data_IF_768212545511
#
_entry.id   IF_768212545511
#
_cell.length_a   1.000
_cell.length_b   1.000
_cell.length_c   1.000
_cell.angle_alpha   90.00
_cell.angle_beta   90.00
_cell.angle_gamma   90.00
#
_symmetry.space_group_name_H-M   'P 1'
#
loop_
_entity.id
_entity.type
_entity.pdbx_description
1 polymer ?
#
# COMPACT_ATOMS: atom_id res chain seq x y z
N UNK A 1 -19.77 -13.14 -20.86
CA UNK A 1 -18.48 -13.44 -21.27
C UNK A 1 -17.53 -11.70 -22.04
N UNK A 2 -17.10 -10.99 -20.73
CA UNK A 2 -16.92 -9.75 -21.10
C UNK A 2 -15.63 -9.57 -21.82
N UNK A 3 -15.78 -9.32 -23.26
CA UNK A 3 -14.74 -8.91 -23.98
C UNK A 3 -13.37 -8.12 -22.85
N UNK A 4 -12.07 -8.84 -22.73
CA UNK A 4 -11.11 -8.22 -21.97
C UNK A 4 -10.69 -6.93 -22.98
N UNK A 5 -11.51 -5.89 -22.42
CA UNK A 5 -10.85 -4.34 -23.04
C UNK A 5 -9.40 -4.40 -22.91
N UNK A 6 -8.96 -4.90 -23.83
CA UNK A 6 -7.35 -4.67 -24.07
C UNK A 6 -6.59 -2.86 -24.58
N UNK A 7 -6.64 -1.95 -23.26
CA UNK A 7 -6.04 -1.05 -23.58
C UNK A 7 -4.63 -0.61 -24.12
N UNK A 8 -4.96 -0.28 -24.89
CA UNK A 8 -3.30 0.38 -25.82
C UNK A 8 -2.59 1.43 -24.59
N UNK A 9 -1.37 1.32 -24.08
CA UNK A 9 -0.57 2.18 -23.58
C UNK A 9 0.78 2.56 -24.39
N UNK A 10 0.88 4.07 -24.70
CA UNK A 10 1.97 4.34 -25.58
C UNK A 10 3.10 4.53 -24.46
N UNK A 11 4.01 3.85 -24.40
CA UNK A 11 5.45 3.99 -23.27
C UNK A 11 7.10 4.36 -24.05
N UNK A 12 7.15 4.97 -23.91
CA UNK A 12 8.77 5.77 -24.11
C UNK A 12 10.06 5.21 -23.22
N UNK A 13 10.85 4.53 -23.84
CA UNK A 13 12.56 3.48 -23.07
C UNK A 13 13.31 4.79 -22.92
N UNK A 14 13.65 4.47 -21.72
CA UNK A 14 14.38 5.54 -20.96
C UNK A 14 15.71 4.71 -20.45
N UNK A 15 16.93 5.74 -20.98
CA UNK A 15 18.10 5.06 -20.62
C UNK A 15 19.11 5.87 -19.07
N UNK A 16 18.45 6.86 -18.54
CA UNK A 16 18.86 7.49 -17.35
C UNK A 16 17.93 6.94 -16.35
N UNK A 17 18.63 6.56 -15.33
CA UNK A 17 17.99 6.02 -14.08
C UNK A 17 18.20 6.58 -12.72
N UNK A 18 17.89 6.73 -11.18
CA UNK A 18 18.45 7.32 -10.56
C UNK A 18 16.96 8.44 -10.43
N UNK A 19 17.28 8.97 -8.90
CA UNK A 19 16.61 10.08 -8.54
C UNK A 19 16.94 11.15 -8.62
N UNK A 20 17.79 11.79 -9.79
CA UNK A 20 17.85 12.92 -10.47
C UNK A 20 16.85 12.93 -11.79
N UNK A 21 16.88 11.58 -12.40
CA UNK A 21 16.47 11.38 -14.03
C UNK A 21 14.87 11.75 -13.38
N UNK A 22 14.26 10.35 -12.71
CA UNK A 22 13.03 10.27 -12.20
C UNK A 22 12.06 11.52 -11.73
N UNK A 23 13.39 12.58 -11.18
CA UNK A 23 12.65 14.01 -10.96
C UNK A 23 12.39 15.03 -12.07
N UNK A 24 13.08 14.73 -12.91
CA UNK A 24 13.42 15.68 -14.18
C UNK A 24 12.01 15.06 -15.11
N UNK A 25 11.39 13.68 -15.18
CA UNK A 25 10.37 13.18 -15.87
C UNK A 25 9.19 13.47 -15.08
N UNK A 26 9.10 13.45 -13.97
CA UNK A 26 8.13 13.93 -13.64
C UNK A 26 7.83 15.91 -13.54
N UNK A 27 8.76 16.36 -13.94
CA UNK A 27 8.39 17.27 -14.31
C UNK A 27 8.21 18.21 -15.18
N UNK A 28 8.03 16.76 -16.06
CA UNK A 28 7.98 16.95 -17.67
C UNK A 28 6.32 16.59 -17.91
N UNK A 29 5.67 15.95 -16.80
CA UNK A 29 4.69 15.84 -17.02
C UNK A 29 4.70 14.13 -16.96
N UNK A 30 5.71 13.30 -17.09
CA UNK A 30 5.38 11.83 -17.39
C UNK A 30 5.67 11.01 -16.13
N UNK A 31 5.50 9.54 -16.21
CA UNK A 31 5.68 9.38 -14.59
C UNK A 31 6.75 7.96 -15.18
N UNK A 32 7.31 7.83 -14.00
CA UNK A 32 8.33 7.20 -14.28
C UNK A 32 8.08 5.61 -14.18
N UNK A 33 8.05 4.76 -14.76
CA UNK A 33 7.91 2.88 -14.66
C UNK A 33 8.73 2.34 -15.23
N UNK A 34 8.51 1.03 -14.91
CA UNK A 34 9.42 -0.22 -15.13
C UNK A 34 8.64 -1.08 -15.34
N UNK A 35 9.25 -1.90 -16.47
CA UNK A 35 8.62 -3.33 -16.82
C UNK A 35 9.46 -4.49 -16.92
N UNK A 36 9.18 -5.48 -16.21
CA UNK A 36 9.70 -6.54 -16.25
C UNK A 36 8.78 -7.72 -16.16
N UNK A 37 9.57 -9.12 -16.49
CA UNK A 37 8.78 -10.06 -16.57
C UNK A 37 9.70 -11.91 -17.32
N UNK A 38 9.02 -12.77 -16.70
CA UNK A 38 10.08 -13.94 -17.03
C UNK A 38 10.73 -13.96 -18.27
N UNK A 39 10.55 -13.24 -19.09
CA UNK A 39 10.92 -13.44 -20.42
C UNK A 39 11.75 -11.96 -20.61
N UNK A 40 11.63 -10.61 -20.06
CA UNK A 40 12.50 -9.61 -20.45
C UNK A 40 13.05 -8.81 -19.37
N UNK A 41 14.49 -8.16 -19.73
CA UNK A 41 15.20 -7.75 -18.86
C UNK A 41 14.29 -6.32 -18.06
N UNK A 42 14.54 -5.85 -17.13
CA UNK A 42 14.00 -4.73 -16.48
C UNK A 42 14.06 -3.51 -16.87
N UNK A 43 13.34 -3.43 -18.33
CA UNK A 43 13.29 -2.00 -18.96
C UNK A 43 12.57 -0.59 -18.19
N UNK A 44 13.53 0.55 -18.01
CA UNK A 44 12.81 1.40 -17.26
C UNK A 44 12.02 1.98 -18.46
N UNK A 45 11.01 2.83 -18.48
CA UNK A 45 9.72 3.27 -18.94
C UNK A 45 9.56 4.75 -18.65
N UNK A 46 8.66 5.39 -19.45
CA UNK A 46 7.81 7.01 -18.88
C UNK A 46 6.34 6.84 -19.67
N UNK A 47 5.51 6.71 -18.77
CA UNK A 47 4.33 6.78 -19.37
C UNK A 47 3.44 8.35 -19.18
N UNK A 48 2.17 8.28 -19.60
CA UNK A 48 1.62 9.91 -19.19
C UNK A 48 0.88 9.03 -18.32
N UNK A 49 0.36 10.13 -17.31
CA UNK A 49 -0.10 9.96 -16.02
C UNK A 49 -1.85 9.39 -16.29
N UNK A 50 -2.15 10.31 -17.48
CA UNK A 50 -3.80 10.28 -17.39
C UNK A 50 -4.31 9.12 -17.99
N UNK A 51 -3.16 8.42 -18.75
CA UNK A 51 -3.92 6.94 -19.61
C UNK A 51 -3.89 6.33 -18.36
N UNK A 52 -2.63 5.77 -17.17
CA UNK A 52 -2.60 4.86 -16.45
C UNK A 52 -4.06 5.18 -15.67
N UNK A 53 -4.29 6.39 -14.99
CA UNK A 53 -5.19 6.96 -14.27
C UNK A 53 -6.65 6.33 -14.51
N UNK A 54 -6.78 6.47 -16.00
CA UNK A 54 -8.26 5.82 -16.55
C UNK A 54 -7.89 4.28 -16.51
N UNK A 55 -6.71 3.77 -16.68
CA UNK A 55 -6.74 2.14 -16.69
C UNK A 55 -7.14 2.28 -15.29
N UNK A 56 -6.80 2.56 -13.81
CA UNK A 56 -6.87 2.40 -12.45
C UNK A 56 -8.39 2.77 -12.60
N UNK A 57 -9.05 3.64 -13.22
CA UNK A 57 -10.43 3.70 -13.07
C UNK A 57 -10.95 2.94 -13.48
N UNK A 58 -10.96 1.74 -14.41
CA UNK A 58 -11.46 0.54 -14.96
C UNK A 58 -11.86 -0.12 -13.98
N UNK A 59 -13.44 -0.81 -14.25
CA UNK A 59 -13.38 -2.25 -13.45
C UNK A 59 -12.62 -2.80 -12.75
N UNK A 60 -11.48 -3.21 -13.63
CA UNK A 60 -10.36 -4.43 -13.09
C UNK A 60 -9.56 -3.30 -12.23
N UNK A 61 -9.32 -2.32 -12.86
CA UNK A 61 -7.82 -1.25 -11.94
C UNK A 61 -7.17 -1.86 -11.82
N UNK A 62 -5.89 -2.60 -10.85
CA UNK A 62 -5.08 -2.84 -11.73
C UNK A 62 -5.06 -3.97 -12.28
N UNK A 63 -5.31 -4.57 -11.73
CA UNK A 63 -5.70 -6.07 -12.75
C UNK A 63 -6.05 -6.05 -14.27
N UNK A 64 -5.97 -5.17 -14.78
CA UNK A 64 -6.40 -4.93 -16.68
C UNK A 64 -5.14 -4.93 -16.90
N UNK A 65 -5.57 -6.37 -18.18
CA UNK A 65 -4.03 -6.31 -19.09
C UNK A 65 -4.33 -5.21 -20.06
N UNK A 66 -3.00 -4.75 -20.29
CA UNK A 66 -2.66 -3.54 -20.84
C UNK A 66 -1.80 -4.17 -22.23
N UNK A 67 -1.75 -3.59 -23.64
CA UNK A 67 -0.71 -3.86 -24.51
C UNK A 67 -0.19 -2.14 -24.03
N UNK A 68 1.37 -2.60 -23.62
CA UNK A 68 2.45 -1.91 -23.92
C UNK A 68 2.87 -1.51 -25.12
N UNK A 69 3.14 0.01 -25.69
CA UNK A 69 3.54 -0.13 -26.89
C UNK A 69 5.03 0.48 -26.37
N UNK A 70 6.02 -0.16 -26.72
CA UNK A 70 7.47 0.22 -26.40
C UNK A 70 7.61 0.70 -28.55
N UNK A 71 8.97 1.48 -28.96
CA UNK A 71 8.97 2.05 -29.98
C UNK A 71 9.14 0.72 -31.06
N UNK A 72 9.36 -0.09 -30.67
CA UNK A 72 10.06 -1.35 -31.51
C UNK A 72 9.27 -2.50 -31.19
N UNK A 73 8.60 -2.78 -30.00
CA UNK A 73 8.12 -4.04 -29.40
C UNK A 73 6.22 -3.28 -28.77
N UNK A 74 5.53 -4.31 -29.20
CA UNK A 74 4.34 -4.74 -27.62
C UNK A 74 4.11 -5.64 -26.54
N UNK A 75 4.14 -5.55 -25.59
CA UNK A 75 4.08 -6.49 -24.32
C UNK A 75 2.91 -6.22 -23.50
N UNK A 76 2.40 -7.44 -23.54
CA UNK A 76 1.30 -7.81 -22.70
C UNK A 76 1.77 -7.73 -21.22
N UNK A 77 1.33 -6.55 -20.94
CA UNK A 77 1.57 -6.28 -19.56
C UNK A 77 0.34 -5.41 -18.35
N UNK A 78 0.35 -6.00 -16.83
CA UNK A 78 -0.73 -5.53 -16.11
C UNK A 78 0.13 -4.76 -14.98
N UNK A 79 -0.92 -3.94 -14.50
CA UNK A 79 -0.01 -3.27 -13.14
C UNK A 79 -0.14 -4.03 -11.92
N UNK A 80 1.19 -4.15 -11.41
CA UNK A 80 1.84 -4.88 -10.33
C UNK A 80 1.49 -4.00 -8.97
N UNK A 81 2.03 -2.69 -9.11
CA UNK A 81 1.85 -1.64 -7.75
C UNK A 81 1.76 -0.22 -8.71
N UNK A 82 2.02 0.80 -7.57
CA UNK A 82 1.62 2.00 -8.16
C UNK A 82 1.76 2.70 -6.99
N UNK A 83 2.57 3.99 -6.84
CA UNK A 83 2.32 4.74 -5.58
C UNK A 83 2.26 5.81 -6.12
N UNK A 84 1.04 6.78 -5.04
CA UNK A 84 0.25 7.78 -5.26
C UNK A 84 1.54 8.65 -4.06
N UNK A 85 1.46 10.01 -4.41
CA UNK A 85 1.92 10.88 -3.56
C UNK A 85 0.45 11.41 -2.41
N UNK A 86 0.84 10.79 -1.21
CA UNK A 86 -0.49 11.28 -0.47
C UNK A 86 -0.90 12.43 -0.37
N UNK A 87 -0.72 13.46 -0.90
CA UNK A 87 -1.08 14.91 -0.51
C UNK A 87 -1.97 15.17 -1.92
N UNK A 88 -0.69 15.56 -3.02
CA UNK A 88 -1.31 15.89 -4.49
C UNK A 88 -2.08 14.72 -5.35
N UNK A 89 -1.84 13.45 -4.82
CA UNK A 89 -2.97 12.15 -5.14
C UNK A 89 -2.20 11.60 -6.76
N UNK A 90 -0.83 12.51 -7.19
CA UNK A 90 -0.03 12.49 -8.28
C UNK A 90 0.39 10.79 -8.27
N UNK A 91 0.10 10.62 -8.81
CA UNK A 91 1.45 9.06 -9.07
C UNK A 91 2.45 9.46 -9.59
N UNK A 92 3.48 8.89 -8.82
CA UNK A 92 4.77 8.80 -8.69
C UNK A 92 5.77 7.19 -9.12
N UNK A 93 4.93 6.57 -9.40
CA UNK A 93 5.73 5.20 -10.28
C UNK A 93 4.56 4.21 -10.05
N UNK A 94 5.11 3.61 -11.46
CA UNK A 94 4.13 2.03 -11.74
C UNK A 94 5.05 1.20 -12.34
N UNK A 95 4.66 0.13 -12.08
CA UNK A 95 5.62 -1.25 -12.04
C UNK A 95 4.32 -2.18 -13.18
N UNK A 96 5.07 -2.58 -13.84
CA UNK A 96 4.39 -2.88 -14.79
C UNK A 96 4.95 -4.50 -14.75
N UNK A 97 4.52 -5.69 -15.03
CA UNK A 97 4.19 -6.97 -15.07
C UNK A 97 4.39 -7.81 -16.74
N UNK A 98 5.52 -8.76 -17.18
CA UNK A 98 4.79 -9.05 -18.18
C UNK A 98 3.85 -9.75 -18.21
N UNK A 99 2.99 -10.29 -18.52
CA UNK A 99 1.58 -11.50 -18.68
C UNK A 99 1.96 -12.01 -19.80
N UNK A 100 1.46 -13.52 -19.80
CA UNK A 100 1.49 -14.37 -21.03
C UNK A 100 0.04 -14.65 -20.57
N UNK A 101 -0.89 -14.71 -21.83
CA UNK A 101 -2.31 -15.49 -21.43
C UNK A 101 -2.94 -16.96 -21.35
N UNK A 102 -1.00 -17.83 -21.59
CA UNK A 102 -1.64 -19.17 -21.46
C UNK A 102 -0.62 -19.10 -19.69
N UNK A 103 -0.68 -18.52 -19.09
CA UNK A 103 0.03 -18.88 -17.76
C UNK A 103 -0.38 -18.04 -16.70
N UNK A 104 -0.74 -18.60 -15.64
CA UNK A 104 -1.39 -18.27 -14.19
C UNK A 104 -0.87 -17.15 -13.48
N UNK A 105 -1.29 -16.34 -13.39
CA UNK A 105 -0.83 -15.06 -12.62
C UNK A 105 -1.69 -14.57 -11.29
N UNK A 106 -0.73 -14.44 -10.01
CA UNK A 106 -1.32 -14.14 -8.79
C UNK A 106 -1.70 -12.75 -8.91
N UNK A 107 -3.14 -12.21 -8.44
CA UNK A 107 -3.61 -10.90 -8.72
C UNK A 107 -4.24 -11.08 -7.26
N UNK A 108 -4.53 -9.62 -6.60
CA UNK A 108 -5.74 -9.16 -5.71
C UNK A 108 -6.72 -8.42 -6.04
N UNK A 109 -7.67 -9.19 -5.61
CA UNK A 109 -9.20 -9.01 -6.05
C UNK A 109 -9.90 -8.48 -4.97
N UNK A 110 -10.36 -7.45 -5.01
CA UNK A 110 -11.27 -6.57 -3.89
C UNK A 110 -12.11 -7.74 -3.59
N UNK A 111 -12.68 -7.66 -2.23
CA UNK A 111 -13.51 -8.66 -1.59
C UNK A 111 -15.11 -7.90 -1.38
N UNK A 112 -16.25 -7.81 -1.40
CA UNK A 112 -17.48 -7.33 -1.36
C UNK A 112 -18.68 -7.92 -0.36
N UNK A 113 -18.56 -7.65 0.78
CA UNK A 113 -19.68 -7.97 1.34
C UNK A 113 -21.12 -7.51 1.06
N UNK A 114 -21.91 -8.30 0.34
CA UNK A 114 -23.26 -8.50 0.27
C UNK A 114 -24.36 -8.55 1.17
N UNK A 115 -25.22 -7.74 1.49
CA UNK A 115 -26.04 -8.08 2.22
C UNK A 115 -26.11 -7.34 3.73
N UNK A 116 -26.95 -7.21 4.94
CA UNK A 116 -26.75 -6.27 6.05
C UNK A 116 -26.52 -7.84 7.18
N UNK A 117 -25.71 -8.34 7.50
CA UNK A 117 -25.67 -9.08 9.11
C UNK A 117 -26.67 -9.03 10.14
N UNK A 118 -27.43 -10.18 10.74
CA UNK A 118 -28.25 -10.51 11.42
C UNK A 118 -27.66 -10.17 12.92
N UNK A 119 -26.07 -10.63 12.73
CA UNK A 119 -25.59 -10.33 13.79
C UNK A 119 -25.17 -8.62 14.03
N UNK A 120 -25.09 -7.28 13.37
CA UNK A 120 -25.02 -6.21 13.19
C UNK A 120 -26.35 -5.32 13.38
N UNK A 121 -27.81 -5.90 13.28
CA UNK A 121 -28.74 -5.95 13.60
C UNK A 121 -29.21 -5.67 15.04
N UNK A 122 -27.96 -7.19 15.55
CA UNK A 122 -28.20 -6.86 17.04
C UNK A 122 -27.23 -6.36 17.56
N UNK A 123 -26.56 -5.40 17.33
CA UNK A 123 -25.41 -4.65 17.79
C UNK A 123 -24.15 -4.95 17.01
N UNK A 124 -23.59 -5.35 16.58
CA UNK A 124 -22.44 -6.38 16.76
C UNK A 124 -21.51 -5.06 15.33
N UNK A 125 -20.38 -5.63 15.09
CA UNK A 125 -19.54 -4.66 14.07
C UNK A 125 -19.14 -5.67 12.99
N UNK A 126 -19.42 -5.01 11.78
CA UNK A 126 -18.70 -5.81 10.35
C UNK A 126 -17.64 -5.43 10.54
N UNK A 127 -16.72 -6.34 10.83
CA UNK A 127 -14.96 -6.84 10.43
C UNK A 127 -14.73 -6.86 9.29
N UNK A 128 -14.59 -6.51 8.09
CA UNK A 128 -13.74 -7.27 6.92
C UNK A 128 -12.34 -6.74 7.26
N UNK A 129 -11.61 -8.89 7.65
CA UNK A 129 -10.26 -8.76 7.53
C UNK A 129 -9.33 -8.48 6.73
N UNK A 130 -9.84 -8.70 5.25
CA UNK A 130 -9.19 -9.24 4.17
C UNK A 130 -10.10 -8.35 3.22
N UNK A 131 -9.41 -6.81 2.61
CA UNK A 131 -10.58 -6.80 1.57
C UNK A 131 -10.17 -6.58 0.31
N UNK A 132 -8.74 -7.57 -0.01
CA UNK A 132 -8.22 -7.93 -1.14
C UNK A 132 -7.60 -8.85 -0.73
N UNK A 133 -8.06 -10.36 -1.83
CA UNK A 133 -7.98 -11.49 -1.84
C UNK A 133 -6.86 -11.56 -2.30
N UNK A 134 -5.81 -12.31 -2.66
CA UNK A 134 -4.96 -12.82 -3.73
C UNK A 134 -5.53 -14.65 -4.01
N UNK A 135 -5.40 -14.30 -5.55
CA UNK A 135 -5.63 -15.27 -6.11
C UNK A 135 -4.97 -15.13 -7.11
N UNK A 136 -5.13 -16.82 -7.60
CA UNK A 136 -4.06 -16.96 -8.60
C UNK A 136 -5.50 -17.29 -10.03
N UNK A 137 -5.25 -17.16 -11.08
CA UNK A 137 -6.07 -17.34 -12.09
C UNK A 137 -5.78 -17.07 -13.37
N UNK A 138 -6.41 -17.43 -14.86
CA UNK A 138 -5.83 -16.81 -16.01
C UNK A 138 -6.05 -15.32 -16.46
N UNK A 139 -5.13 -14.59 -16.72
CA UNK A 139 -5.57 -13.21 -17.19
C UNK A 139 -6.70 -12.88 -18.17
N UNK A 140 -7.34 -13.95 -18.71
CA UNK A 140 -8.38 -13.96 -19.21
C UNK A 140 -9.71 -14.23 -18.45
N UNK A 141 -9.77 -14.58 -17.09
CA UNK A 141 -10.33 -15.26 -15.96
C UNK A 141 -10.13 -13.95 -14.89
N UNK A 142 -9.47 -13.26 -14.73
CA UNK A 142 -9.91 -12.23 -13.35
C UNK A 142 -10.75 -12.03 -13.63
N UNK A 143 -11.72 -11.92 -11.87
CA UNK A 143 -13.07 -11.48 -11.71
C UNK A 143 -12.68 -10.06 -11.13
N UNK A 144 -14.02 -8.82 -11.30
CA UNK A 144 -13.73 -7.92 -11.37
C UNK A 144 -14.02 -7.78 -9.52
N UNK A 145 -14.55 -8.60 -9.41
CA UNK A 145 -14.90 -8.87 -7.33
C UNK A 145 -15.43 -10.05 -6.83
N UNK A 146 -15.14 -10.24 -5.79
CA UNK A 146 -15.44 -11.55 -5.01
C UNK A 146 -16.27 -11.34 -4.27
N UNK A 147 -17.69 -11.73 -4.48
CA UNK A 147 -18.85 -11.44 -3.50
C UNK A 147 -19.04 -12.54 -2.51
N UNK A 148 -18.89 -12.03 -0.94
CA UNK A 148 -19.34 -12.97 0.19
C UNK A 148 -20.93 -12.61 0.89
N UNK A 149 -21.69 -13.62 0.81
CA UNK A 149 -23.17 -13.08 1.32
C UNK A 149 -22.63 -13.03 2.79
N UNK A 150 -22.97 -11.88 3.20
CA UNK A 150 -22.94 -11.87 5.35
C UNK A 150 -24.22 -11.82 5.79
N UNK A 151 -25.36 -12.15 4.90
CA UNK A 151 -26.45 -12.07 5.60
C UNK A 151 -27.29 -12.75 7.04
N UNK A 152 -26.84 -13.99 6.58
CA UNK A 152 -26.73 -15.03 7.70
C UNK A 152 -25.76 -15.08 8.77
N UNK A 153 -24.77 -14.16 9.23
CA UNK A 153 -23.94 -13.99 9.87
C UNK A 153 -24.53 -13.53 11.53
N UNK A 154 -24.54 -14.10 12.58
CA UNK A 154 -24.47 -13.73 13.83
C UNK A 154 -23.46 -13.18 14.59
N UNK A 155 -23.82 -12.55 15.44
CA UNK A 155 -23.04 -12.49 16.63
C UNK A 155 -21.47 -13.08 17.16
N UNK A 156 -20.16 -13.26 16.91
CA UNK A 156 -19.22 -14.31 16.45
C UNK A 156 -18.66 -14.47 15.92
N UNK A 157 -19.23 -14.85 14.19
CA UNK A 157 -19.49 -15.84 13.70
C UNK A 157 -18.74 -15.31 12.73
N UNK A 158 -17.90 -16.12 11.64
CA UNK A 158 -16.86 -15.66 10.68
C UNK A 158 -16.98 -16.42 9.47
N UNK A 159 -16.47 -15.24 8.25
CA UNK A 159 -16.58 -16.35 6.53
C UNK A 159 -15.38 -16.36 6.35
N UNK A 160 -15.00 -17.58 6.36
CA UNK A 160 -13.85 -18.70 6.12
C UNK A 160 -13.50 -18.29 4.32
N UNK A 161 -12.17 -18.51 4.06
CA UNK A 161 -11.73 -18.41 2.73
C UNK A 161 -12.48 -19.78 1.84
N UNK A 162 -13.28 -20.43 2.36
CA UNK A 162 -13.74 -21.94 2.07
C UNK A 162 -15.31 -21.56 1.42
N UNK A 163 -15.35 -20.44 2.34
CA UNK A 163 -17.16 -20.17 2.19
C UNK A 163 -17.19 -18.96 1.03
N UNK A 164 -16.27 -18.55 0.29
CA UNK A 164 -16.46 -17.78 -0.72
C UNK A 164 -17.09 -18.49 -1.73
N UNK A 165 -17.95 -18.24 -2.74
CA UNK A 165 -18.53 -18.55 -3.94
C UNK A 165 -17.09 -17.96 -4.68
N UNK A 166 -16.32 -18.64 -5.77
CA UNK A 166 -14.88 -18.49 -6.40
C UNK A 166 -16.39 -19.00 -8.03
N UNK A 167 -15.44 -18.15 -8.96
CA UNK A 167 -15.55 -18.56 -10.52
C UNK A 167 -14.84 -19.39 -11.03
N UNK A 168 -15.34 -20.28 -11.74
CA UNK A 168 -14.66 -21.41 -12.48
C UNK A 168 -12.95 -20.85 -12.67
N UNK A 169 -11.73 -21.62 -12.50
CA UNK A 169 -10.86 -21.29 -13.04
C UNK A 169 -10.40 -20.28 -11.77
N UNK A 170 -10.77 -19.87 -10.98
CA UNK A 170 -9.94 -19.37 -9.90
C UNK A 170 -9.53 -20.24 -8.66
N UNK A 171 -8.65 -19.83 -8.06
CA UNK A 171 -8.20 -20.37 -6.99
C UNK A 171 -7.51 -19.20 -5.92
N UNK A 172 -7.80 -19.56 -4.44
CA UNK A 172 -7.37 -18.58 -3.39
C UNK A 172 -5.92 -19.13 -2.92
N UNK A 173 -5.26 -18.13 -2.94
CA UNK A 173 -3.84 -18.15 -2.22
C UNK A 173 -3.63 -18.82 -0.65
N UNK A 174 -4.85 -17.95 -0.46
CA UNK A 174 -4.94 -18.34 1.66
C UNK A 174 -5.32 -19.44 2.25
N UNK A 175 -5.31 -19.83 2.79
CA UNK A 175 -4.98 -20.97 4.02
C UNK A 175 -6.94 -20.90 3.81
N UNK A 176 -7.21 -22.12 4.39
CA UNK A 176 -9.02 -22.36 3.54
C UNK A 176 -9.31 -22.08 5.05
N UNK A 177 -9.16 -21.85 6.51
CA UNK A 177 -9.56 -21.65 7.16
C UNK A 177 -9.11 -20.57 7.83
N UNK A 178 -8.91 -18.93 6.81
CA UNK A 178 -8.33 -17.65 7.13
C UNK A 178 -9.51 -17.14 7.08
N UNK A 179 -9.70 -16.48 7.80
CA UNK A 179 -11.09 -15.44 8.48
C UNK A 179 -10.76 -14.23 7.53
N UNK A 180 -11.82 -14.41 6.39
CA UNK A 180 -11.85 -12.94 5.52
C UNK A 180 -12.67 -11.67 6.11
N UNK A 181 -13.98 -12.13 7.01
CA UNK A 181 -14.96 -11.51 7.17
C UNK A 181 -15.18 -11.86 8.64
N UNK A 182 -15.67 -11.16 9.32
CA UNK A 182 -16.22 -11.41 10.49
C UNK A 182 -17.34 -10.46 11.71
N UNK A 183 -18.32 -10.69 12.21
CA UNK A 183 -19.11 -10.00 12.77
C UNK A 183 -18.64 -9.98 14.33
N UNK A 184 -18.00 -8.94 15.03
CA UNK A 184 -17.50 -8.77 16.39
C UNK A 184 -18.86 -7.89 17.07
N UNK A 185 -18.92 -8.27 18.60
CA UNK A 185 -19.50 -8.01 19.12
C UNK A 185 -18.72 -6.17 19.41
N UNK A 186 -19.29 -5.44 20.06
CA UNK A 186 -19.18 -3.94 20.45
C UNK A 186 -18.08 -4.05 21.79
N UNK A 187 -16.75 -3.94 21.65
CA UNK A 187 -16.13 -3.61 22.80
C UNK A 187 -16.62 -2.62 23.02
N UNK A 188 -17.22 -2.44 24.48
CA UNK A 188 -17.92 -1.70 25.23
C UNK A 188 -16.55 -1.02 25.78
N UNK A 189 -16.22 0.13 25.20
CA UNK A 189 -15.01 0.65 26.11
C UNK A 189 -15.68 0.73 26.92
N UNK A 190 -15.60 0.10 28.30
CA UNK A 190 -15.78 0.42 29.61
C UNK A 190 -14.53 1.35 30.17
N UNK A 191 -15.44 2.48 29.91
CA UNK A 191 -15.13 4.25 30.23
C UNK A 191 -14.84 3.62 32.68
N UNK A 192 -13.30 3.54 32.42
CA UNK A 192 -13.39 3.24 33.94
C UNK A 192 -13.69 4.36 34.73
N UNK A 193 -14.59 4.96 35.16
CA UNK A 193 -15.27 6.20 35.36
C UNK A 193 -13.96 6.03 36.51
N UNK A 194 -12.99 6.68 36.55
CA UNK A 194 -12.36 6.95 37.55
C UNK A 194 -13.56 7.75 38.66
N UNK A 195 -13.76 6.85 39.65
CA UNK A 195 -14.29 7.70 40.49
C UNK A 195 -13.24 8.35 41.43
N UNK A 196 -13.74 9.82 42.00
CA UNK A 196 -12.56 9.98 42.87
C UNK A 196 -13.66 9.66 44.18
N UNK A 197 -12.43 8.60 44.97
CA UNK A 197 -12.76 8.72 46.28
C UNK A 197 -12.28 9.30 47.27
N UNK A 198 -12.96 10.22 47.62
CA UNK A 198 -12.78 10.54 48.75
C UNK A 198 -11.56 11.37 49.64
N UNK A 199 -11.76 12.93 49.71
CA UNK A 199 -10.96 13.24 50.98
C UNK A 199 -11.58 13.20 51.77
N UNK A 200 -10.89 12.84 52.59
CA UNK A 200 -11.54 13.17 54.50
C UNK A 200 -10.08 13.10 55.27
N UNK A 201 -9.58 14.44 55.49
CA UNK A 201 -9.44 14.55 56.95
C UNK A 201 -8.01 14.49 57.09
N UNK A 202 -7.05 15.52 57.49
CA UNK A 202 -7.11 16.64 58.61
C UNK A 202 -5.70 17.11 58.73
N UNK A 203 -6.21 18.74 58.21
CA UNK A 203 -4.79 19.36 59.03
C UNK A 203 -4.33 19.65 60.44
N UNK A 204 -3.59 19.82 61.12
CA UNK A 204 -3.07 20.81 60.94
C UNK A 204 -1.26 20.76 61.25
N UNK A 205 -0.33 21.57 61.23
CA UNK A 205 0.59 22.40 62.03
C UNK A 205 2.19 22.84 61.49
N UNK A 206 2.12 24.33 60.82
CA UNK A 206 3.40 24.90 60.46
C UNK A 206 3.93 24.70 62.02
N UNK A 207 5.16 25.85 61.89
CA UNK A 207 6.11 26.42 60.75
C UNK A 207 7.52 26.34 61.03
N UNK A 208 8.28 26.84 60.23
CA UNK A 208 9.52 27.13 60.25
C UNK A 208 10.55 27.31 59.13
N UNK A 209 10.55 28.11 58.90
CA UNK A 209 11.87 29.46 58.47
C UNK A 209 12.73 28.54 57.71
N UNK A 210 12.90 29.31 56.77
CA UNK A 210 13.79 30.17 55.65
C UNK A 210 15.45 29.17 55.18
N UNK A 211 16.40 29.61 54.15
CA UNK A 211 16.94 31.00 53.71
C UNK A 211 17.76 30.53 52.34
N UNK A 212 17.43 30.89 51.24
CA UNK A 212 17.82 31.72 50.23
C UNK A 212 19.16 30.85 49.62
N UNK A 213 18.51 30.97 48.57
CA UNK A 213 20.00 30.92 47.40
C UNK A 213 20.11 30.64 46.02
N UNK A 214 19.29 31.05 45.12
CA UNK A 214 20.00 31.04 43.85
C UNK A 214 21.67 31.89 43.69
N UNK A 215 21.99 31.79 42.52
CA UNK A 215 21.80 31.64 41.01
C UNK A 215 23.21 30.76 41.07
N UNK A 216 23.21 31.12 39.47
CA UNK A 216 24.39 30.93 38.14
C UNK A 216 24.90 29.56 37.39
N UNK A 217 24.34 30.19 36.06
CA UNK A 217 24.98 29.85 35.38
C UNK A 217 26.41 30.43 35.25
N UNK A 218 27.35 30.30 34.38
CA UNK A 218 27.97 29.93 32.77
C UNK A 218 28.93 29.05 32.76
N UNK A 219 28.87 28.71 31.35
CA UNK A 219 29.50 28.74 29.95
C UNK A 219 30.76 28.27 30.19
N UNK A 220 31.29 27.32 28.98
CA UNK A 220 31.87 27.76 28.08
C UNK A 220 33.54 26.95 28.67
N UNK A 221 34.25 25.97 28.09
CA UNK A 221 35.08 26.49 26.82
C UNK A 221 35.71 25.04 26.11
N UNK A 222 35.78 25.11 24.77
CA UNK A 222 37.02 25.19 23.55
C UNK A 222 38.06 24.10 23.76
N UNK A 223 38.01 24.03 22.49
CA UNK A 223 39.08 23.87 21.76
C UNK A 223 40.24 22.53 21.71
N UNK A 224 39.82 21.99 20.67
CA UNK A 224 41.73 22.28 19.28
C UNK A 224 41.31 20.94 18.80
N UNK A 225 41.05 21.31 17.44
CA UNK A 225 42.09 21.65 16.52
C UNK A 225 43.24 20.51 16.27
N UNK A 226 43.58 20.26 15.60
CA UNK A 226 44.82 20.31 14.10
C UNK A 226 44.28 18.69 13.39
N UNK A 227 44.17 18.93 12.13
CA UNK A 227 45.54 19.30 10.95
C UNK A 227 46.55 18.92 10.82
N UNK A 228 46.24 17.99 9.76
CA UNK A 228 47.47 18.39 8.34
C UNK A 228 46.83 17.69 7.36
N UNK A 229 46.96 17.58 6.51
CA UNK A 229 48.06 18.74 5.32
C UNK A 229 48.67 17.10 5.17
N UNK A 230 49.19 16.83 4.22
CA UNK A 230 50.02 17.14 3.00
C UNK A 230 50.47 15.98 2.03
N UNK A 231 50.45 16.55 0.66
CA UNK A 231 51.24 16.74 -0.51
C UNK A 231 50.80 15.65 -1.20
N UNK A 232 50.59 15.46 -2.41
CA UNK A 232 51.47 15.96 -3.44
C UNK A 232 52.35 14.82 -4.80
N UNK A 233 52.59 14.92 -5.71
CA UNK A 233 52.89 14.87 -6.85
C UNK A 233 52.81 13.61 -7.65
N UNK A 234 52.48 13.85 -9.08
CA UNK A 234 53.39 13.86 -9.54
C UNK A 234 54.02 12.29 -10.06
N UNK A 235 53.85 11.49 -11.79
CA UNK A 235 54.46 11.68 -12.51
C UNK A 235 53.88 10.94 -13.59
N UNK A 236 53.21 11.13 -14.66
CA UNK A 236 53.87 11.10 -15.51
C UNK A 236 54.09 9.89 -16.49
N UNK A 237 53.66 9.49 -17.58
CA UNK A 237 54.81 8.55 -18.98
C UNK A 237 54.62 7.20 -18.68
N UNK A 238 53.62 7.00 -19.25
CA UNK A 238 53.91 6.53 -21.29
C UNK A 238 52.89 6.10 -22.03
#
# INVERSE_FOLDING_TARGET
MSEASMITLQAEARSASGKGAARRIRSTGLVPCIAYGKGLPSTSIAVQPKEVANILRSELGQNTVIELKLAEKSLLAMIRDFALHPVSRQLLHVDFVEVKLDRPVDVEVPLIATGKPVGVAKGGVLRVVHRLVPVRCLPTQIPVKLTADVTNLELGEHIATQDLQLPPGVSVLLAATQTLIAVVAPEKEVEEAVTPAAAAAAAPAAPGAAVAGAPAAPAADAKKDEKKDDKKKDDKKK
#
